data_IF_199635733911
#
_entry.id   IF_199635733911
#
_cell.length_a   1.000
_cell.length_b   1.000
_cell.length_c   1.000
_cell.angle_alpha   90.00
_cell.angle_beta   90.00
_cell.angle_gamma   90.00
#
_symmetry.space_group_name_H-M   'P 1'
#
loop_
_entity.id
_entity.type
_entity.pdbx_description
1 polymer ?
#
# COMPACT_ATOMS: atom_id res chain seq x y z
N UNK A 1 -4.75 5.79 -2.67
CA UNK A 1 -3.58 6.20 -3.09
C UNK A 1 -3.23 6.91 -3.76
N UNK A 2 -2.20 7.39 -4.39
CA UNK A 2 -2.05 8.71 -5.73
C UNK A 2 -0.69 8.41 -5.96
N UNK A 3 -0.39 7.64 -7.30
CA UNK A 3 1.40 7.73 -8.40
C UNK A 3 0.94 9.21 -9.06
N UNK A 4 2.31 9.96 -8.78
CA UNK A 4 2.62 11.17 -9.17
C UNK A 4 4.12 10.90 -10.04
N UNK A 5 3.73 11.07 -11.35
CA UNK A 5 5.20 11.63 -12.16
C UNK A 5 5.70 12.48 -12.79
N UNK A 6 7.18 13.42 -12.23
CA UNK A 6 7.63 14.36 -12.29
C UNK A 6 8.92 13.59 -13.13
N UNK A 7 9.12 14.33 -14.38
CA UNK A 7 10.47 14.07 -14.84
C UNK A 7 11.02 12.65 -14.92
N UNK A 8 12.37 12.84 -14.27
CA UNK A 8 12.63 10.83 -14.01
C UNK A 8 12.38 10.58 -12.42
N UNK A 9 11.46 10.58 -12.09
CA UNK A 9 10.85 10.49 -10.86
C UNK A 9 9.63 10.36 -10.78
N UNK A 10 9.20 9.25 -9.70
CA UNK A 10 7.82 9.33 -9.06
C UNK A 10 7.66 8.97 -7.59
N UNK A 11 6.49 9.81 -7.31
CA UNK A 11 5.90 9.59 -5.91
C UNK A 11 4.86 8.93 -5.62
N UNK A 12 5.25 8.03 -5.14
CA UNK A 12 3.77 7.58 -4.36
C UNK A 12 2.99 7.72 -3.34
N UNK A 13 1.80 7.98 -3.03
CA UNK A 13 1.59 9.18 -1.79
C UNK A 13 0.12 8.05 -1.10
N UNK A 14 0.54 7.64 -0.19
CA UNK A 14 -0.55 7.35 0.98
C UNK A 14 -1.72 7.97 1.29
N UNK A 15 -2.77 7.74 1.28
CA UNK A 15 -3.73 8.31 2.08
C UNK A 15 -5.09 7.74 1.94
N UNK A 16 -5.58 7.60 3.36
CA UNK A 16 -7.01 7.45 3.32
C UNK A 16 -7.83 8.14 4.04
N UNK A 17 -8.95 8.44 3.56
CA UNK A 17 -10.16 9.23 3.94
C UNK A 17 -10.89 8.23 4.84
N UNK A 18 -10.70 7.17 5.17
CA UNK A 18 -11.80 6.33 5.70
C UNK A 18 -11.11 6.23 6.87
N UNK A 19 -9.80 6.35 6.90
CA UNK A 19 -9.21 5.51 8.45
C UNK A 19 -7.98 6.80 8.58
N UNK A 20 -7.74 6.99 10.18
CA UNK A 20 -7.31 8.19 10.26
C UNK A 20 -5.84 8.02 10.03
N UNK A 21 -5.45 6.74 9.95
CA UNK A 21 -3.94 6.49 9.38
C UNK A 21 -4.20 5.19 8.41
N UNK A 22 -2.87 5.20 7.43
CA UNK A 22 -2.57 4.70 6.46
C UNK A 22 -2.39 3.32 7.27
N UNK A 23 -3.18 1.97 6.86
CA UNK A 23 -3.29 0.65 6.93
C UNK A 23 -2.94 -0.47 5.81
N UNK A 24 -2.29 -1.24 5.78
CA UNK A 24 -1.71 -2.46 4.76
C UNK A 24 -3.01 -3.07 4.93
N UNK A 25 -4.21 -2.95 4.37
CA UNK A 25 -5.33 -3.93 4.05
C UNK A 25 -4.94 -4.09 2.68
N UNK A 26 -6.70 -4.95 2.64
CA UNK A 26 -6.44 -5.52 0.66
C UNK A 26 -6.13 -4.23 0.03
N UNK A 27 -7.70 -3.33 0.22
CA UNK A 27 -7.31 -2.55 -1.00
C UNK A 27 -6.01 -1.60 -0.90
N UNK A 28 -4.95 -1.51 0.12
CA UNK A 28 -4.06 -0.73 -0.01
C UNK A 28 -3.25 -1.58 -0.77
N UNK A 29 -3.06 -2.59 -0.28
CA UNK A 29 -2.38 -3.69 -1.44
C UNK A 29 -2.21 -3.88 -2.83
N UNK A 30 -3.84 -3.85 -3.08
CA UNK A 30 -3.91 -3.68 -4.42
C UNK A 30 -3.71 -2.48 -5.18
N UNK A 31 -3.62 -1.37 -4.43
CA UNK A 31 -3.28 -0.10 -4.98
C UNK A 31 -2.18 0.26 -5.34
N UNK A 32 -1.28 -0.58 -3.92
CA UNK A 32 0.42 -0.52 -4.35
C UNK A 32 0.64 -1.35 -5.12
N UNK A 33 0.20 -2.50 -5.71
CA UNK A 33 0.74 -3.78 -6.65
C UNK A 33 0.56 -2.94 -7.83
N UNK A 34 -0.72 -2.14 -8.21
CA UNK A 34 -0.57 -1.66 -9.52
C UNK A 34 -0.26 -0.96 -9.78
N UNK A 35 0.20 0.06 -8.57
CA UNK A 35 1.43 1.15 -8.97
C UNK A 35 3.08 0.60 -8.73
N UNK A 36 3.51 -0.54 -8.08
CA UNK A 36 4.52 -0.84 -8.60
C UNK A 36 4.50 -1.44 -9.98
N UNK A 37 3.47 -2.27 -10.65
CA UNK A 37 3.62 -2.32 -12.02
C UNK A 37 3.80 -1.37 -12.98
N UNK A 38 3.10 -0.27 -12.96
CA UNK A 38 2.89 0.88 -13.66
C UNK A 38 4.64 1.73 -13.43
N UNK A 39 5.02 1.29 -12.63
CA UNK A 39 6.59 1.78 -12.46
C UNK A 39 7.84 0.83 -13.08
N UNK A 40 7.09 -0.62 -13.06
CA UNK A 40 7.94 -1.33 -13.44
C UNK A 40 7.93 -1.03 -15.41
N UNK A 41 6.72 -0.55 -15.68
CA UNK A 41 6.66 -0.55 -17.40
C UNK A 41 6.95 0.82 -17.43
N UNK A 42 7.11 1.76 -16.71
CA UNK A 42 8.42 2.47 -17.22
C UNK A 42 8.65 3.31 -15.87
N UNK A 43 10.07 2.96 -16.09
CA UNK A 43 10.95 2.66 -14.98
C UNK A 43 11.35 4.49 -14.77
N UNK A 44 11.10 4.54 -13.33
CA UNK A 44 11.82 6.27 -13.34
C UNK A 44 13.27 5.81 -12.79
N UNK A 45 14.25 7.19 -12.49
CA UNK A 45 15.47 7.15 -11.97
C UNK A 45 15.57 7.35 -10.28
N UNK A 46 14.20 7.51 -9.90
CA UNK A 46 13.49 7.78 -8.57
C UNK A 46 12.62 7.23 -7.66
N UNK A 47 12.08 6.80 -7.24
CA UNK A 47 10.55 6.46 -6.75
C UNK A 47 10.96 6.70 -4.98
N UNK A 48 9.91 7.25 -5.20
CA UNK A 48 9.59 8.24 -3.18
C UNK A 48 8.62 7.66 -3.14
N UNK A 49 8.49 7.01 -1.78
CA UNK A 49 7.36 6.37 -0.88
C UNK A 49 7.11 7.57 0.09
N UNK A 50 5.74 8.62 0.21
CA UNK A 50 5.19 9.10 1.41
C UNK A 50 3.98 8.99 1.78
N UNK A 51 3.71 9.44 3.13
CA UNK A 51 2.19 9.62 3.60
C UNK A 51 1.74 10.82 3.42
N UNK A 52 0.90 11.22 2.92
CA UNK A 52 0.01 12.44 2.55
C UNK A 52 -0.67 13.20 4.41
N UNK A 53 -0.73 11.92 5.26
CA UNK A 53 -0.93 12.03 6.94
C UNK A 53 0.19 12.50 7.70
N UNK A 54 0.07 13.93 7.90
CA UNK A 54 0.96 14.42 9.12
C UNK A 54 1.36 12.90 10.05
N UNK A 55 0.69 12.29 10.57
CA UNK A 55 0.81 11.58 11.94
C UNK A 55 1.85 10.51 11.81
N UNK A 56 1.57 9.72 10.55
CA UNK A 56 1.98 8.70 10.35
C UNK A 56 2.28 8.44 8.44
N UNK A 57 3.10 7.48 8.88
CA UNK A 57 3.58 7.10 7.35
C UNK A 57 2.83 5.54 6.84
N UNK A 58 2.82 4.48 7.46
CA UNK A 58 2.03 3.46 7.73
C UNK A 58 1.96 2.55 9.13
N UNK A 59 0.60 2.43 9.37
CA UNK A 59 0.57 1.63 10.97
C UNK A 59 0.94 0.29 11.16
N UNK A 60 0.85 0.23 9.86
CA UNK A 60 1.40 -1.79 9.51
C UNK A 60 -0.24 -2.27 9.20
N UNK A 61 -0.08 -3.66 9.28
CA UNK A 61 -1.20 -4.96 8.91
C UNK A 61 -2.45 -3.84 9.59
N UNK A 62 -3.77 -4.52 8.92
CA UNK A 62 -4.46 -4.15 8.85
C UNK A 62 -5.27 -5.50 10.14
N UNK A 63 -5.21 -5.35 11.64
CA UNK A 63 -4.99 -6.06 12.40
C UNK A 63 -6.72 -6.31 12.88
N UNK A 64 -7.77 -6.03 12.49
CA UNK A 64 -9.38 -6.39 12.36
C UNK A 64 -9.31 -7.32 10.77
N UNK A 65 -8.17 -7.24 10.19
CA UNK A 65 -8.53 -8.00 8.92
C UNK A 65 -7.44 -9.82 9.31
N UNK A 66 -6.81 -9.43 10.09
CA UNK A 66 -5.79 -10.52 10.65
C UNK A 66 -6.90 -11.35 11.63
N UNK A 67 -7.55 -10.21 12.47
CA UNK A 67 -8.24 -10.87 13.85
C UNK A 67 -9.32 -11.81 12.67
N UNK A 68 -10.18 -11.71 11.79
CA UNK A 68 -10.79 -12.61 10.67
C UNK A 68 -10.20 -14.36 10.25
N UNK A 69 -9.22 -14.11 10.82
CA UNK A 69 -8.38 -15.36 10.10
C UNK A 69 -8.58 -16.01 11.61
N UNK A 70 -9.20 -17.14 11.22
CA UNK A 70 -9.44 -18.11 12.96
C UNK A 70 -9.35 -19.45 12.21
N UNK A 71 -8.36 -19.92 11.08
CA UNK A 71 -8.11 -20.97 10.82
C UNK A 71 -6.81 -21.11 9.81
N UNK A 72 -5.59 -22.23 10.18
CA UNK A 72 -4.30 -21.89 9.46
C UNK A 72 -4.47 -21.92 8.26
N UNK A 73 -5.39 -22.60 7.19
CA UNK A 73 -5.65 -23.18 6.24
C UNK A 73 -6.12 -21.52 5.12
N UNK A 74 -6.96 -20.63 6.07
CA UNK A 74 -6.82 -19.45 5.20
C UNK A 74 -6.21 -18.15 6.18
N UNK A 75 -5.35 -18.61 6.96
CA UNK A 75 -4.06 -17.46 6.94
C UNK A 75 -2.79 -18.24 6.51
N UNK A 76 -2.70 -19.24 5.93
CA UNK A 76 -1.57 -19.29 5.11
C UNK A 76 -1.99 -19.02 3.51
N UNK A 77 -3.68 -19.35 2.89
CA UNK A 77 -3.81 -18.60 1.69
C UNK A 77 -3.51 -16.87 2.00
N UNK A 78 -3.89 -16.58 2.58
CA UNK A 78 -3.75 -14.84 2.66
C UNK A 78 -2.52 -14.90 2.54
N UNK A 79 -0.96 -15.72 2.93
CA UNK A 79 0.61 -15.65 3.23
C UNK A 79 1.21 -15.67 2.01
N UNK A 80 -0.02 -16.52 1.03
CA UNK A 80 0.37 -16.63 0.05
C UNK A 80 0.51 -15.80 -1.17
N UNK A 81 -0.07 -15.20 -1.36
CA UNK A 81 -0.93 -14.15 -2.11
C UNK A 81 -0.19 -12.95 -2.08
#
# INVERSE_FOLDING_TARGET
MKLIRERDRAEVVFARDDKPVNVLDEPTLSELEAALDALEEDTPSACVFRSALERCFIAGADVDAIAKVQDEATAQALAER
#
